data_IF_789313133501
#
_entry.id   IF_789313133501
#
_cell.length_a   1.000
_cell.length_b   1.000
_cell.length_c   1.000
_cell.angle_alpha   90.00
_cell.angle_beta   90.00
_cell.angle_gamma   90.00
#
_symmetry.space_group_name_H-M   'P 1'
#
loop_
_entity.id
_entity.type
_entity.pdbx_description
1 polymer ?
#
# COMPACT_ATOMS: atom_id res chain seq x y z
N UNK A 1 -12.04 10.24 -19.07
CA UNK A 1 -11.14 11.13 -18.49
C UNK A 1 -10.41 10.48 -17.08
N UNK A 2 -8.82 10.55 -16.88
CA UNK A 2 -8.04 10.21 -15.66
C UNK A 2 -9.05 11.41 -14.64
N UNK A 3 -9.68 11.49 -13.89
CA UNK A 3 -10.13 11.66 -12.59
C UNK A 3 -8.92 12.31 -11.44
N UNK A 4 -8.81 13.18 -11.21
CA UNK A 4 -7.64 13.72 -10.03
C UNK A 4 -7.78 12.80 -9.04
N UNK A 5 -6.48 12.68 -7.77
CA UNK A 5 -6.17 12.02 -6.94
C UNK A 5 -7.17 12.48 -5.59
N UNK A 6 -7.73 11.82 -5.12
CA UNK A 6 -8.51 12.34 -3.63
C UNK A 6 -7.26 12.47 -2.29
N UNK A 7 -7.31 13.96 -2.74
CA UNK A 7 -5.95 13.80 -2.00
C UNK A 7 -6.58 14.52 -0.02
N UNK A 8 -6.09 13.63 0.60
CA UNK A 8 -6.00 13.63 2.24
C UNK A 8 -4.50 13.68 2.31
N UNK A 9 -3.91 14.15 2.21
CA UNK A 9 -2.15 14.22 2.77
C UNK A 9 -2.14 15.06 3.90
N UNK A 10 -1.46 15.12 4.53
CA UNK A 10 -0.54 16.04 5.24
C UNK A 10 -2.39 16.81 6.06
N UNK A 11 -2.99 16.35 6.60
CA UNK A 11 -4.55 16.18 7.52
C UNK A 11 -4.49 15.81 9.02
N UNK A 12 -2.94 15.28 9.45
CA UNK A 12 -2.94 14.68 10.89
C UNK A 12 -4.04 13.58 11.29
N UNK A 13 -4.38 12.67 10.08
CA UNK A 13 -5.82 11.88 10.72
C UNK A 13 -4.85 10.37 11.35
N UNK A 14 -5.62 9.92 12.26
CA UNK A 14 -5.39 8.87 13.07
C UNK A 14 -5.99 7.62 12.15
N UNK A 15 -7.23 7.83 11.93
CA UNK A 15 -8.19 6.75 11.49
C UNK A 15 -8.51 6.46 10.40
N UNK A 16 -9.44 5.88 9.50
CA UNK A 16 -9.93 5.67 8.77
C UNK A 16 -10.87 6.41 8.67
N UNK A 17 -11.84 6.56 9.73
CA UNK A 17 -13.43 7.18 9.91
C UNK A 17 -13.10 9.04 9.39
N UNK A 18 -11.80 9.27 9.92
CA UNK A 18 -11.80 10.61 10.20
C UNK A 18 -11.49 11.78 8.18
N UNK A 19 -11.55 10.45 7.19
CA UNK A 19 -12.04 10.93 5.84
C UNK A 19 -13.59 11.56 5.72
N UNK A 20 -14.58 11.17 6.44
CA UNK A 20 -15.75 11.67 6.77
C UNK A 20 -16.06 12.86 7.16
N UNK A 21 -14.80 13.26 8.10
CA UNK A 21 -15.36 14.52 8.74
C UNK A 21 -14.13 15.60 8.57
N UNK A 22 -13.24 15.28 7.80
CA UNK A 22 -12.19 16.26 6.95
C UNK A 22 -12.33 16.25 5.50
N UNK A 23 -11.77 17.76 5.37
CA UNK A 23 -11.92 17.95 3.56
C UNK A 23 -10.45 17.56 3.04
N UNK A 24 -10.68 17.15 1.82
CA UNK A 24 -9.42 16.88 0.93
C UNK A 24 -8.78 18.13 0.60
N UNK A 25 -7.89 18.22 0.56
CA UNK A 25 -6.25 18.97 -0.06
C UNK A 25 -6.83 19.60 -1.52
N UNK A 26 -7.65 20.66 -1.48
CA UNK A 26 -8.14 20.95 -2.65
C UNK A 26 -6.76 21.22 -3.77
N UNK A 27 -6.32 20.69 -4.71
CA UNK A 27 -5.65 21.66 -5.56
C UNK A 27 -6.18 22.25 -6.52
N UNK A 28 -7.21 22.03 -7.53
CA UNK A 28 -7.95 22.88 -8.27
C UNK A 28 -9.41 23.07 -8.24
N UNK A 29 -10.23 23.41 -8.65
CA UNK A 29 -12.02 23.64 -8.69
C UNK A 29 -12.42 22.51 -9.41
N UNK A 30 -11.60 21.31 -10.27
CA UNK A 30 -11.97 19.96 -10.92
C UNK A 30 -12.41 19.19 -9.92
N UNK A 31 -11.87 19.21 -8.66
CA UNK A 31 -12.24 18.32 -7.73
C UNK A 31 -13.43 18.19 -6.76
N UNK A 32 -14.53 18.73 -6.96
CA UNK A 32 -15.78 18.90 -6.68
C UNK A 32 -16.53 17.55 -6.77
N UNK A 33 -17.04 16.88 -5.47
CA UNK A 33 -17.37 15.94 -5.30
C UNK A 33 -18.59 16.01 -6.26
N UNK A 34 -18.91 14.50 -7.15
CA UNK A 34 -20.32 14.57 -8.17
C UNK A 34 -21.00 13.81 -7.35
N UNK A 35 -22.44 13.33 -7.78
CA UNK A 35 -23.31 12.83 -7.03
C UNK A 35 -24.93 13.52 -7.01
N UNK A 36 -26.09 12.66 -6.65
CA UNK A 36 -27.00 13.74 -6.55
C UNK A 36 -27.09 14.68 -4.69
N UNK A 37 -26.33 14.10 -4.11
CA UNK A 37 -25.92 15.23 -3.02
C UNK A 37 -24.82 15.91 -2.85
N UNK A 38 -23.72 15.81 -4.36
CA UNK A 38 -22.48 16.60 -4.07
C UNK A 38 -21.83 16.04 -3.19
N UNK A 39 -21.55 15.09 -2.46
CA UNK A 39 -20.94 14.39 -1.24
C UNK A 39 -19.56 13.60 -1.99
N UNK A 40 -19.66 12.68 -3.09
CA UNK A 40 -19.21 11.34 -3.26
C UNK A 40 -18.01 11.92 -4.00
N UNK A 41 -16.67 11.53 -4.08
CA UNK A 41 -15.76 11.87 -5.10
C UNK A 41 -15.64 10.71 -6.34
N UNK A 42 -15.55 10.73 -7.27
CA UNK A 42 -15.32 9.97 -9.03
C UNK A 42 -13.41 10.15 -8.70
N UNK A 43 -12.62 9.01 -8.68
CA UNK A 43 -11.42 9.15 -8.53
C UNK A 43 -11.12 7.85 -8.76
N UNK A 44 -9.57 7.30 -8.75
CA UNK A 44 -9.01 5.95 -8.67
C UNK A 44 -7.85 5.81 -7.71
N UNK A 45 -7.53 7.20 -7.21
CA UNK A 45 -6.53 7.30 -6.53
C UNK A 45 -6.72 8.07 -5.68
N UNK A 46 -6.01 7.68 -4.49
CA UNK A 46 -6.10 8.30 -2.64
C UNK A 46 -4.82 8.42 -2.13
N UNK A 47 -4.99 9.69 -1.54
CA UNK A 47 -3.25 10.09 -1.07
C UNK A 47 -3.82 10.12 0.68
N UNK A 48 -3.35 9.44 1.45
CA UNK A 48 -2.92 9.40 2.85
C UNK A 48 -1.51 9.71 3.15
N UNK A 49 -0.94 10.11 2.02
CA UNK A 49 0.35 10.19 2.73
C UNK A 49 0.52 11.38 4.03
N UNK A 50 1.51 11.68 4.53
CA UNK A 50 1.83 12.14 5.76
C UNK A 50 0.69 12.53 6.64
N UNK A 51 0.42 11.63 7.38
CA UNK A 51 -0.54 11.58 8.31
C UNK A 51 -0.20 10.69 9.63
N UNK A 52 -1.05 10.08 10.10
CA UNK A 52 -0.50 9.26 11.90
C UNK A 52 -1.35 7.81 11.17
N UNK A 53 -1.51 7.24 10.60
CA UNK A 53 -2.19 6.41 10.50
C UNK A 53 -1.58 5.15 11.20
N UNK A 54 -1.98 4.26 12.40
CA UNK A 54 -1.45 3.17 12.81
C UNK A 54 -2.12 1.93 11.84
N UNK A 55 -3.19 2.04 11.58
CA UNK A 55 -4.31 1.25 10.84
C UNK A 55 -5.13 1.68 9.80
N UNK A 56 -5.38 1.39 8.90
CA UNK A 56 -6.19 1.38 7.53
C UNK A 56 -7.47 -0.10 7.55
N UNK A 57 -7.52 -0.21 8.67
CA UNK A 57 -8.61 -1.69 8.58
C UNK A 57 -9.91 -0.95 8.41
N UNK A 58 -10.18 0.12 8.81
CA UNK A 58 -11.47 0.45 8.24
C UNK A 58 -11.38 1.73 6.76
N UNK A 59 -10.79 1.05 6.22
CA UNK A 59 -10.73 1.92 4.90
C UNK A 59 -11.82 1.22 4.26
N UNK A 60 -12.30 0.19 3.86
CA UNK A 60 -13.18 -0.48 3.41
C UNK A 60 -14.48 -0.28 3.99
N UNK A 61 -15.01 0.08 4.71
CA UNK A 61 -16.64 0.82 5.08
C UNK A 61 -16.40 2.34 4.90
N UNK A 62 -15.42 2.71 4.42
CA UNK A 62 -15.49 4.32 4.34
C UNK A 62 -15.22 4.51 2.93
N UNK A 63 -14.49 3.69 1.99
CA UNK A 63 -14.41 4.02 0.69
C UNK A 63 -16.10 4.32 0.29
N UNK A 64 -16.91 3.49 0.57
CA UNK A 64 -18.40 3.21 -0.32
C UNK A 64 -18.49 4.69 0.34
N UNK A 65 -18.18 5.48 1.05
CA UNK A 65 -18.92 6.23 1.66
C UNK A 65 -18.89 7.93 1.10
N UNK A 66 -17.11 7.56 0.53
CA UNK A 66 -16.50 9.10 0.42
C UNK A 66 -16.62 8.67 -1.63
N UNK A 67 -16.51 7.53 -2.10
CA UNK A 67 -16.33 7.04 -3.43
C UNK A 67 -17.72 6.89 -4.21
N UNK A 68 -17.63 7.23 -5.24
CA UNK A 68 -18.47 6.88 -6.37
C UNK A 68 -18.56 5.30 -6.51
N UNK A 69 -17.12 4.84 -7.28
CA UNK A 69 -16.64 3.56 -7.21
C UNK A 69 -15.38 3.31 -6.33
N UNK A 70 -15.51 3.13 -5.31
CA UNK A 70 -14.83 2.45 -4.27
C UNK A 70 -13.69 1.30 -5.02
N UNK A 71 -14.25 0.07 -5.63
CA UNK A 71 -13.59 -0.62 -6.57
C UNK A 71 -12.45 -0.53 -7.85
N UNK A 72 -13.36 0.85 -8.25
CA UNK A 72 -11.77 1.60 -9.20
C UNK A 72 -10.94 2.11 -8.76
N UNK A 73 -10.13 2.36 -7.22
CA UNK A 73 -9.05 2.39 -6.75
C UNK A 73 -7.51 1.93 -7.39
N UNK A 74 -7.00 2.26 -7.67
CA UNK A 74 -6.06 1.52 -8.66
C UNK A 74 -4.55 2.25 -8.09
N UNK A 75 -4.65 3.68 -7.25
CA UNK A 75 -3.46 3.54 -6.51
C UNK A 75 -3.78 4.22 -5.15
N UNK A 76 -3.26 3.82 -4.18
CA UNK A 76 -2.86 4.33 -2.76
C UNK A 76 -1.58 4.99 -2.43
N UNK A 77 -1.98 5.83 -1.91
CA UNK A 77 -0.27 6.51 -1.09
C UNK A 77 -0.65 6.75 0.45
N UNK A 78 0.10 5.43 1.00
CA UNK A 78 0.02 5.77 2.15
C UNK A 78 1.36 5.70 3.08
N UNK A 79 2.48 6.54 2.19
CA UNK A 79 3.73 6.66 2.80
C UNK A 79 3.57 7.93 3.85
N UNK A 80 4.61 8.37 4.80
CA UNK A 80 5.05 9.03 5.77
C UNK A 80 3.60 8.68 6.68
N UNK A 81 3.54 7.62 7.39
CA UNK A 81 2.23 7.30 8.03
C UNK A 81 3.14 6.19 9.21
N UNK A 82 2.22 5.84 10.20
CA UNK A 82 3.06 5.18 11.58
C UNK A 82 2.99 3.80 11.23
N UNK A 83 2.42 3.18 10.26
CA UNK A 83 2.23 1.70 9.81
C UNK A 83 2.90 0.84 9.99
N UNK A 84 2.71 -0.37 10.87
CA UNK A 84 3.91 -1.65 11.44
C UNK A 84 3.91 -2.92 10.52
N UNK A 85 2.77 -2.67 9.66
CA UNK A 85 2.43 -4.16 8.62
C UNK A 85 1.85 -3.49 7.89
N UNK A 86 1.88 -4.54 6.60
CA UNK A 86 0.64 -4.51 5.77
C UNK A 86 -0.74 -5.19 5.70
N UNK A 87 -1.79 -4.44 6.11
CA UNK A 87 -3.09 -5.17 6.82
C UNK A 87 -4.09 -5.72 5.40
N UNK A 88 -4.26 -6.96 5.74
CA UNK A 88 -5.49 -8.00 4.86
C UNK A 88 -6.55 -6.83 4.11
N UNK A 89 -6.94 -5.68 4.17
CA UNK A 89 -8.19 -4.60 3.94
C UNK A 89 -7.92 -4.58 2.44
N UNK A 90 -6.09 -4.29 2.18
CA UNK A 90 -6.01 -3.81 1.12
C UNK A 90 -5.80 -4.43 0.40
N UNK A 91 -5.93 -6.23 0.70
CA UNK A 91 -6.10 -6.88 -0.68
C UNK A 91 -7.81 -6.63 -1.14
N UNK A 92 -8.70 -6.03 -0.51
CA UNK A 92 -9.84 -5.96 -0.98
C UNK A 92 -10.01 -5.18 -2.21
N UNK A 93 -9.05 -4.34 -2.32
CA UNK A 93 -8.74 -3.37 -3.64
C UNK A 93 -7.80 -4.03 -4.80
N UNK A 94 -9.15 -4.85 -5.64
CA UNK A 94 -9.03 -5.54 -6.49
C UNK A 94 -8.19 -5.15 -7.64
N UNK A 95 -8.56 -3.71 -7.64
CA UNK A 95 -7.66 -2.85 -8.81
C UNK A 95 -6.51 -2.20 -8.57
N UNK A 96 -5.98 -2.32 -7.08
CA UNK A 96 -4.60 -2.02 -6.86
C UNK A 96 -3.33 -1.79 -7.90
N UNK A 97 -3.03 -1.01 -8.50
CA UNK A 97 -1.92 -1.41 -8.99
C UNK A 97 -0.55 -0.50 -8.87
N UNK A 98 -0.57 0.56 -8.07
CA UNK A 98 -0.01 1.61 -7.12
C UNK A 98 -0.04 1.58 -5.83
N UNK A 99 0.58 1.40 -5.15
CA UNK A 99 1.10 1.10 -3.68
C UNK A 99 2.20 1.73 -2.93
N UNK A 100 2.32 2.99 -2.59
CA UNK A 100 3.22 3.51 -1.59
C UNK A 100 3.21 3.10 -0.39
N UNK A 101 4.66 2.65 0.67
CA UNK A 101 4.23 2.56 2.00
C UNK A 101 5.48 2.95 1.97
N UNK A 102 6.46 4.00 1.63
CA UNK A 102 7.28 4.27 1.95
C UNK A 102 7.59 5.21 3.62
N UNK A 103 8.67 5.85 4.11
CA UNK A 103 8.49 5.50 5.63
C UNK A 103 7.28 5.83 6.50
N UNK A 104 7.54 4.66 6.53
CA UNK A 104 6.78 3.84 7.77
C UNK A 104 7.29 2.60 8.75
N UNK A 105 6.87 2.20 9.42
CA UNK A 105 7.21 1.63 10.33
C UNK A 105 7.37 0.00 10.50
N UNK A 106 7.07 -0.76 9.02
CA UNK A 106 7.08 -2.00 8.84
C UNK A 106 8.30 -2.74 9.42
N UNK A 107 8.36 -3.14 10.08
CA UNK A 107 9.74 -3.74 10.53
C UNK A 107 10.28 -5.01 10.30
N UNK A 108 9.50 -6.26 9.89
CA UNK A 108 10.35 -7.30 8.87
C UNK A 108 9.18 -7.93 7.98
N UNK A 109 9.41 -9.27 7.11
CA UNK A 109 8.93 -9.89 5.70
C UNK A 109 7.72 -10.29 6.39
N UNK A 110 7.47 -10.86 7.96
CA UNK A 110 5.92 -11.29 8.29
C UNK A 110 5.23 -10.61 8.23
N UNK A 111 5.60 -8.94 8.56
CA UNK A 111 4.74 -7.91 8.71
C UNK A 111 4.19 -7.42 7.29
N UNK A 112 5.11 -8.19 6.00
CA UNK A 112 4.61 -8.05 4.84
C UNK A 112 3.98 -9.30 3.99
N UNK A 113 4.27 -10.16 4.50
CA UNK A 113 3.65 -11.49 4.18
C UNK A 113 2.48 -11.63 3.30
N UNK A 114 1.71 -10.82 3.45
CA UNK A 114 0.20 -11.03 3.16
C UNK A 114 0.10 -10.37 1.11
N UNK A 115 1.14 -9.33 0.89
CA UNK A 115 1.28 -9.33 0.00
C UNK A 115 1.70 -10.53 -1.54
N UNK A 116 2.29 -11.75 -0.87
CA UNK A 116 2.54 -12.84 -1.18
C UNK A 116 0.91 -13.18 -1.51
N UNK A 117 -0.02 -13.20 -1.24
CA UNK A 117 -1.21 -13.42 -1.17
C UNK A 117 -2.38 -12.99 -2.63
N UNK A 118 -1.73 -12.38 -3.29
CA UNK A 118 -2.27 -12.35 -5.05
C UNK A 118 -2.89 -10.91 -4.84
N UNK A 119 -2.35 -10.20 -4.14
CA UNK A 119 -1.96 -8.13 -4.76
C UNK A 119 -1.59 -8.52 -6.43
N UNK A 120 -2.07 -7.74 -7.07
CA UNK A 120 -1.45 -7.47 -8.40
C UNK A 120 -0.93 -6.66 -8.85
N UNK A 121 -0.39 -5.80 -7.57
CA UNK A 121 0.68 -4.12 -7.68
C UNK A 121 2.06 -4.02 -8.36
N UNK A 122 1.94 -3.19 -9.63
CA UNK A 122 3.01 -3.26 -10.13
C UNK A 122 3.77 -1.90 -9.92
N UNK A 123 3.69 -1.06 -9.09
CA UNK A 123 4.75 -0.36 -8.13
C UNK A 123 4.50 -0.21 -6.85
N UNK A 124 5.35 -0.92 -6.14
CA UNK A 124 5.51 -0.54 -4.68
C UNK A 124 6.38 0.12 -4.06
N UNK A 125 6.23 1.09 -2.75
CA UNK A 125 7.51 1.43 -2.38
C UNK A 125 7.22 1.00 -1.30
N UNK A 126 8.71 0.85 -0.62
CA UNK A 126 8.65 0.59 0.98
C UNK A 126 10.13 0.49 1.52
N UNK A 127 11.40 1.62 0.61
CA UNK A 127 12.08 2.26 1.74
C UNK A 127 11.48 2.95 2.57
N UNK A 128 12.83 3.41 3.90
CA UNK A 128 12.39 3.98 4.68
C UNK A 128 11.34 3.56 5.62
N UNK A 129 11.30 2.10 5.78
CA UNK A 129 11.20 1.33 6.87
C UNK A 129 12.01 0.29 7.57
N UNK A 130 12.05 0.17 8.46
CA UNK A 130 13.20 -1.13 9.17
C UNK A 130 13.00 -2.28 8.34
N UNK A 131 12.30 -2.81 7.78
CA UNK A 131 12.38 -4.19 6.92
C UNK A 131 13.90 -3.72 5.60
N UNK A 132 13.84 -2.19 4.91
CA UNK A 132 14.42 -2.51 3.84
C UNK A 132 15.95 -2.52 3.88
N UNK A 133 16.24 -2.70 5.60
CA UNK A 133 17.60 -3.16 5.57
C UNK A 133 18.16 -4.00 5.90
N UNK A 134 17.13 -5.26 5.73
CA UNK A 134 17.11 -6.48 5.24
C UNK A 134 17.80 -7.25 4.83
N UNK A 135 18.90 -8.31 4.70
CA UNK A 135 19.75 -8.61 3.36
C UNK A 135 18.53 -9.09 2.77
N UNK A 136 18.71 -8.82 1.35
CA UNK A 136 18.37 -10.19 0.57
C UNK A 136 16.42 -9.21 0.16
N UNK A 137 16.27 -7.81 1.12
CA UNK A 137 14.79 -7.25 1.09
C UNK A 137 14.28 -7.25 -0.22
N UNK A 138 15.26 -6.56 -1.44
CA UNK A 138 14.52 -6.13 -2.89
C UNK A 138 14.16 -7.56 -3.46
N UNK A 139 14.83 -8.26 -3.61
CA UNK A 139 14.74 -9.81 -4.10
C UNK A 139 14.04 -10.83 -3.61
N UNK A 140 13.20 -10.58 -2.46
CA UNK A 140 12.69 -11.54 -1.36
C UNK A 140 11.40 -10.82 -1.94
N UNK A 141 11.02 -9.38 -1.63
CA UNK A 141 9.72 -8.78 -2.26
C UNK A 141 9.49 -9.27 -3.65
N UNK A 142 10.39 -9.14 -4.47
CA UNK A 142 10.42 -9.57 -6.23
C UNK A 142 10.18 -10.84 -6.35
N UNK A 143 10.55 -11.58 -5.31
CA UNK A 143 10.15 -12.99 -6.02
C UNK A 143 8.74 -13.56 -4.93
N UNK A 144 7.80 -12.66 -3.97
CA UNK A 144 6.61 -12.72 -3.63
C UNK A 144 5.96 -11.93 -4.97
N UNK A 145 5.76 -10.64 -5.19
CA UNK A 145 5.26 -9.91 -6.07
C UNK A 145 5.88 -10.47 -7.45
N UNK A 146 6.15 -11.30 -8.66
CA UNK A 146 6.67 -11.36 -9.85
C UNK A 146 6.11 -10.80 -10.73
N UNK A 147 5.20 -9.81 -10.74
CA UNK A 147 4.46 -9.01 -11.52
C UNK A 147 5.06 -7.80 -11.90
N UNK A 148 5.68 -7.33 -9.97
CA UNK A 148 5.94 -6.19 -10.03
C UNK A 148 7.11 -5.43 -11.26
N UNK A 149 6.85 -4.18 -11.37
CA UNK A 149 7.66 -3.24 -12.55
C UNK A 149 8.59 -2.31 -11.86
N UNK A 150 7.89 -1.79 -11.09
CA UNK A 150 8.84 -0.88 -9.45
C UNK A 150 8.68 -1.30 -8.52
N UNK A 151 9.82 -1.21 -8.06
CA UNK A 151 10.14 -1.30 -6.20
C UNK A 151 10.91 -0.42 -6.22
N UNK A 152 10.46 0.81 -5.43
CA UNK A 152 11.52 1.73 -4.55
C UNK A 152 12.02 3.17 -5.62
N UNK A 153 11.40 3.05 -6.35
CA UNK A 153 11.55 4.18 -7.21
C UNK A 153 12.11 3.46 -8.42
N UNK A 154 12.94 2.12 -8.27
CA UNK A 154 13.39 1.73 -9.54
C UNK A 154 12.89 0.48 -10.17
N UNK A 155 12.86 0.66 -11.65
CA UNK A 155 12.90 -0.15 -12.13
C UNK A 155 12.84 -2.00 -11.53
N UNK A 156 12.22 -2.89 -11.85
CA UNK A 156 12.64 -4.63 -12.03
C UNK A 156 13.35 -5.07 -13.11
N UNK A 157 14.58 -5.01 -13.14
CA UNK A 157 15.34 -5.87 -14.02
C UNK A 157 15.40 -6.89 -14.02
N UNK A 158 15.93 -7.58 -15.04
CA UNK A 158 16.04 -8.87 -15.13
C UNK A 158 17.35 -9.98 -14.20
N UNK A 159 18.33 -8.71 -13.51
CA UNK A 159 19.10 -9.08 -13.08
C UNK A 159 17.93 -9.58 -11.71
N UNK A 160 17.41 -8.28 -11.35
CA UNK A 160 16.46 -8.37 -10.05
C UNK A 160 15.70 -9.83 -9.96
N UNK A 161 15.29 -10.18 -11.19
CA UNK A 161 14.01 -11.62 -11.36
C UNK A 161 15.21 -12.55 -11.19
N UNK A 162 16.51 -12.73 -11.33
CA UNK A 162 16.87 -13.73 -11.36
C UNK A 162 17.89 -14.00 -10.02
N UNK A 163 17.90 -12.65 -9.51
CA UNK A 163 18.54 -12.79 -7.82
C UNK A 163 17.44 -13.60 -6.92
N UNK A 164 15.78 -12.88 -7.49
CA UNK A 164 14.87 -13.03 -6.51
C UNK A 164 14.43 -14.64 -6.31
N UNK A 165 14.78 -15.41 -7.70
CA UNK A 165 14.34 -16.71 -7.38
C UNK A 165 15.34 -17.81 -6.40
N UNK A 166 16.73 -17.06 -6.35
CA UNK A 166 17.62 -17.30 -5.32
C UNK A 166 17.42 -17.06 -4.16
N UNK A 167 17.10 -15.90 -3.73
CA UNK A 167 16.58 -15.04 -2.51
C UNK A 167 15.29 -15.44 -1.84
N UNK A 168 14.26 -15.97 -2.79
CA UNK A 168 12.72 -16.80 -2.63
C UNK A 168 12.81 -17.77 -1.82
N UNK A 169 13.63 -18.76 -2.20
CA UNK A 169 14.37 -20.00 -1.75
C UNK A 169 14.88 -19.80 -0.31
N UNK A 170 15.94 -18.99 -0.07
CA UNK A 170 16.40 -18.52 1.12
C UNK A 170 15.72 -18.12 1.90
N UNK A 171 14.71 -17.30 1.42
CA UNK A 171 13.81 -16.47 2.75
C UNK A 171 13.14 -18.05 3.08
N UNK A 172 12.35 -18.73 2.50
CA UNK A 172 11.42 -20.09 2.25
C UNK A 172 12.35 -20.86 3.50
N UNK A 173 13.82 -20.72 3.46
CA UNK A 173 14.55 -21.68 4.89
C UNK A 173 14.41 -20.98 5.78
N UNK A 174 15.24 -19.59 5.77
CA UNK A 174 14.60 -18.58 6.75
C UNK A 174 13.34 -18.51 7.72
N UNK A 175 12.33 -18.71 7.11
CA UNK A 175 10.51 -18.66 7.45
C UNK A 175 10.55 -20.49 8.32
N UNK A 176 11.05 -21.18 7.89
CA UNK A 176 10.88 -22.59 7.92
C UNK A 176 11.81 -22.41 9.85
N UNK A 177 12.46 -22.35 9.57
CA UNK A 177 13.81 -22.23 10.95
C UNK A 177 12.87 -21.42 11.80
N UNK A 178 12.61 -20.01 11.93
CA UNK A 178 11.48 -19.44 12.27
C UNK A 178 10.79 -19.86 12.77
N UNK A 179 9.36 -21.05 12.16
CA UNK A 179 8.48 -21.09 12.98
C UNK A 179 8.88 -22.75 13.74
N UNK A 180 9.93 -23.13 13.29
CA UNK A 180 10.51 -24.63 14.37
C UNK A 180 11.01 -23.91 15.80
N UNK A 181 11.47 -22.58 15.81
CA UNK A 181 12.06 -21.94 17.17
C UNK A 181 11.03 -21.71 17.62
N UNK A 182 9.72 -20.69 17.01
CA UNK A 182 8.56 -20.39 17.78
C UNK A 182 7.71 -21.52 18.04
N UNK A 183 8.09 -22.94 17.80
CA UNK A 183 7.52 -24.42 19.23
C UNK A 183 6.13 -24.71 18.81
N UNK A 184 5.78 -24.88 17.24
CA UNK A 184 4.75 -25.97 16.44
C UNK A 184 5.64 -27.18 16.54
#
# INVERSE_FOLDING_TARGET
MAHPPLDFGFRDLLHPADLLTQTPRRKIDHECPIGPDGKLYDTQALKLNNNKFLSVAGLPEILPRILVNPEAISWVDLSFNNLTHVEPVLLQLKNLQILYLHGNNIIDFPHLEILNGGITIRTLTLHGNPVDRTVGYRFIVISWLRQLKNLDFSVVTDFDRMQSEVWGRKWLMIKAKLKKEDGY
#
